data_IF_478341090480
#
_entry.id   IF_478341090480
#
_cell.length_a   1.000
_cell.length_b   1.000
_cell.length_c   1.000
_cell.angle_alpha   90.00
_cell.angle_beta   90.00
_cell.angle_gamma   90.00
#
_symmetry.space_group_name_H-M   'P 1'
#
loop_
_entity.id
_entity.type
_entity.pdbx_description
1 polymer ?
#
# COMPACT_ATOMS: atom_id res chain seq x y z
N UNK A 1 0.41 -5.35 66.50
CA UNK A 1 1.56 -4.56 66.60
C UNK A 1 1.72 -2.93 67.07
N UNK A 2 3.00 -1.97 66.98
CA UNK A 2 2.89 -0.88 67.11
C UNK A 2 2.95 -0.48 65.98
N UNK A 3 2.04 0.53 65.92
CA UNK A 3 1.97 1.67 64.47
C UNK A 3 3.12 2.15 63.86
N UNK A 4 3.95 2.48 64.29
CA UNK A 4 5.39 2.69 63.56
C UNK A 4 6.42 1.44 63.07
N UNK A 5 5.59 0.48 63.59
CA UNK A 5 6.30 -0.84 62.60
C UNK A 5 5.62 -1.18 61.72
N UNK A 6 4.36 -0.93 61.49
CA UNK A 6 3.72 -1.30 60.38
C UNK A 6 3.94 -0.08 59.15
N UNK A 7 3.92 0.94 59.95
CA UNK A 7 4.48 2.23 58.69
C UNK A 7 5.88 1.85 58.05
N UNK A 8 6.60 1.66 59.31
CA UNK A 8 8.17 0.96 58.68
C UNK A 8 7.83 -0.70 57.73
N UNK A 9 7.01 -1.04 57.82
CA UNK A 9 6.91 -2.61 57.28
C UNK A 9 6.38 -2.03 55.83
N UNK A 10 5.53 -1.16 56.05
CA UNK A 10 4.58 -0.42 54.85
C UNK A 10 6.05 0.28 53.73
N UNK A 11 6.55 1.07 54.10
CA UNK A 11 7.70 1.74 53.41
C UNK A 11 8.61 0.89 53.14
N UNK A 12 9.32 0.03 53.86
CA UNK A 12 10.24 -1.24 53.29
C UNK A 12 9.22 -2.15 51.99
N UNK A 13 8.35 -2.20 52.45
CA UNK A 13 7.37 -3.03 50.82
C UNK A 13 7.42 -2.07 49.63
N UNK A 14 6.62 -1.11 49.93
CA UNK A 14 6.52 -0.11 49.00
C UNK A 14 8.45 0.13 48.43
N UNK A 15 9.28 0.27 49.17
CA UNK A 15 10.92 0.49 48.50
C UNK A 15 11.21 -0.89 48.10
N UNK A 16 11.03 -2.05 48.61
CA UNK A 16 11.42 -2.94 47.82
C UNK A 16 10.64 -2.88 46.13
N UNK A 17 8.98 -3.04 46.20
CA UNK A 17 8.24 -3.16 44.63
C UNK A 17 9.12 -2.17 44.00
N UNK A 18 9.54 -0.54 44.25
CA UNK A 18 9.93 0.41 43.42
C UNK A 18 11.37 -0.40 42.64
N UNK A 19 12.16 -0.77 43.55
CA UNK A 19 13.63 -1.13 43.33
C UNK A 19 13.65 -2.40 42.55
N UNK A 20 12.51 -3.61 43.13
CA UNK A 20 12.16 -4.57 42.10
C UNK A 20 11.86 -4.43 40.51
N UNK A 21 10.81 -3.67 40.19
CA UNK A 21 10.41 -3.54 38.70
C UNK A 21 10.65 -2.98 38.01
N UNK A 22 11.69 -2.33 38.55
CA UNK A 22 12.95 -1.59 37.48
C UNK A 22 14.08 -2.34 37.67
N UNK A 23 14.62 -3.70 38.38
CA UNK A 23 15.97 -4.31 38.44
C UNK A 23 16.22 -5.07 36.98
N UNK A 24 17.52 -5.30 36.90
CA UNK A 24 18.02 -6.16 35.83
C UNK A 24 17.35 -7.56 36.12
N UNK A 25 16.91 -8.08 36.94
CA UNK A 25 16.00 -9.48 37.57
C UNK A 25 14.95 -9.24 37.09
N UNK A 26 13.88 -7.68 36.93
CA UNK A 26 12.48 -7.88 36.27
C UNK A 26 12.97 -8.03 34.94
N UNK A 27 13.92 -7.74 34.53
CA UNK A 27 14.31 -7.20 33.15
C UNK A 27 14.73 -8.75 32.25
N UNK A 28 15.28 -9.69 33.13
CA UNK A 28 15.61 -10.81 32.63
C UNK A 28 14.10 -11.65 33.28
N UNK A 29 13.27 -11.78 34.15
CA UNK A 29 11.86 -12.74 34.47
C UNK A 29 11.03 -11.48 33.31
N UNK A 30 10.66 -10.42 32.85
CA UNK A 30 9.73 -10.34 32.11
C UNK A 30 10.14 -10.85 30.43
N UNK A 31 11.57 -10.47 29.75
CA UNK A 31 12.34 -11.21 29.07
C UNK A 31 11.80 -12.95 28.81
N UNK A 32 12.26 -13.63 29.70
CA UNK A 32 11.97 -15.19 29.91
C UNK A 32 10.56 -15.59 30.19
N UNK A 33 9.93 -14.64 30.30
CA UNK A 33 8.21 -14.79 31.07
C UNK A 33 7.18 -14.82 29.45
N UNK A 34 7.85 -13.83 28.71
CA UNK A 34 7.60 -13.46 27.24
C UNK A 34 6.56 -15.06 26.07
N UNK A 35 7.31 -15.74 26.03
CA UNK A 35 7.35 -16.21 25.35
C UNK A 35 6.14 -17.68 26.32
N UNK A 36 5.89 -17.57 27.11
CA UNK A 36 4.75 -18.24 28.20
C UNK A 36 3.78 -17.42 28.08
N UNK A 37 3.38 -16.23 28.20
CA UNK A 37 2.67 -15.89 28.19
C UNK A 37 2.34 -15.45 26.73
N UNK A 38 2.71 -15.25 25.74
CA UNK A 38 2.17 -15.56 24.71
C UNK A 38 1.77 -16.53 24.20
N UNK A 39 2.14 -17.68 24.09
CA UNK A 39 1.80 -19.38 24.25
C UNK A 39 0.55 -19.33 25.54
N UNK A 40 0.52 -18.50 26.19
CA UNK A 40 -0.73 -18.84 27.00
C UNK A 40 -2.11 -17.75 26.34
N UNK A 41 -1.93 -16.37 25.85
CA UNK A 41 -2.70 -15.41 24.99
C UNK A 41 -3.17 -16.63 24.02
N UNK A 42 -2.37 -17.24 23.31
CA UNK A 42 -2.47 -17.84 21.77
C UNK A 42 -3.22 -19.28 22.30
N UNK A 43 -3.55 -19.97 23.81
CA UNK A 43 -4.37 -21.17 24.21
C UNK A 43 -5.79 -20.23 24.85
N UNK A 44 -5.72 -19.12 24.77
CA UNK A 44 -6.67 -18.64 25.41
C UNK A 44 -7.95 -18.28 23.97
N UNK A 45 -9.25 -19.05 24.42
CA UNK A 45 -10.27 -18.76 23.89
C UNK A 45 -10.78 -16.97 23.43
N UNK A 46 -10.52 -16.93 21.90
CA UNK A 46 -10.84 -15.45 21.70
C UNK A 46 -12.54 -14.43 22.25
N UNK A 47 -12.96 -15.56 22.76
CA UNK A 47 -14.27 -14.84 23.79
C UNK A 47 -14.08 -14.42 24.94
N UNK A 48 -12.69 -15.13 25.36
CA UNK A 48 -12.31 -14.86 27.02
C UNK A 48 -11.44 -13.57 26.69
N UNK A 49 -10.49 -13.68 25.95
CA UNK A 49 -10.12 -11.96 25.62
C UNK A 49 -10.66 -11.43 25.40
N UNK A 50 -11.57 -10.85 24.40
CA UNK A 50 -12.53 -9.64 23.71
C UNK A 50 -13.74 -9.73 23.98
N UNK A 51 -14.47 -8.44 23.09
CA UNK A 51 -15.66 -8.78 23.05
C UNK A 51 -15.96 -8.24 21.78
N UNK A 52 -17.14 -8.01 20.82
CA UNK A 52 -17.36 -7.70 19.13
C UNK A 52 -17.13 -6.10 19.94
N UNK A 53 -17.29 -5.45 20.63
CA UNK A 53 -17.71 -3.95 20.90
C UNK A 53 -16.27 -3.46 21.34
N UNK A 54 -15.57 -4.53 21.87
CA UNK A 54 -14.03 -4.08 22.38
C UNK A 54 -13.13 -4.21 20.96
N UNK A 55 -13.42 -5.11 20.65
CA UNK A 55 -12.61 -5.24 18.70
C UNK A 55 -12.92 -4.19 17.82
N UNK A 56 -14.67 -3.83 17.85
CA UNK A 56 -14.62 -2.75 16.92
C UNK A 56 -14.21 -1.30 17.51
N UNK A 57 -14.07 -1.19 18.59
CA UNK A 57 -13.76 0.20 19.50
C UNK A 57 -12.18 0.30 19.34
N UNK A 58 -11.19 -1.14 19.44
CA UNK A 58 -9.95 -0.74 18.92
C UNK A 58 -9.80 -1.34 17.61
N UNK A 59 -10.09 -1.58 16.55
CA UNK A 59 -10.11 -1.04 15.47
C UNK A 59 -10.96 0.48 14.77
N UNK A 60 -11.81 1.08 15.83
CA UNK A 60 -12.04 2.24 15.09
C UNK A 60 -10.77 3.32 15.93
N UNK A 61 -10.26 2.84 16.72
CA UNK A 61 -9.03 3.69 17.38
C UNK A 61 -8.40 3.58 16.71
N UNK A 62 -7.50 2.51 16.39
CA UNK A 62 -6.55 2.25 15.24
C UNK A 62 -6.66 2.80 13.71
N UNK A 63 -7.98 3.17 13.28
CA UNK A 63 -8.44 3.50 12.20
C UNK A 63 -8.82 4.92 12.10
N UNK A 64 -9.23 5.28 13.12
CA UNK A 64 -10.20 6.96 13.26
C UNK A 64 -9.60 7.67 14.46
N UNK A 65 -8.83 7.11 15.06
CA UNK A 65 -8.19 7.84 16.51
C UNK A 65 -7.54 9.06 16.05
N UNK A 66 -7.49 10.14 16.98
CA UNK A 66 -7.03 11.64 16.74
C UNK A 66 -5.41 11.46 17.04
N UNK A 67 -5.05 10.14 18.07
CA UNK A 67 -4.08 9.73 18.10
C UNK A 67 -3.03 9.20 16.91
N UNK A 68 -4.31 7.84 16.49
CA UNK A 68 -3.24 7.59 15.24
C UNK A 68 -3.02 8.11 14.00
N UNK A 69 -3.85 9.17 13.67
CA UNK A 69 -3.54 10.08 12.67
C UNK A 69 -2.18 11.28 13.27
N UNK A 70 -2.02 11.64 14.36
CA UNK A 70 -1.64 12.59 14.51
C UNK A 70 0.04 11.99 15.18
N UNK A 71 0.19 10.88 15.67
CA UNK A 71 1.24 10.00 15.69
C UNK A 71 1.86 9.24 15.11
N UNK A 72 0.82 8.72 13.92
CA UNK A 72 1.21 7.61 12.26
C UNK A 72 2.01 9.00 11.80
N UNK A 73 0.89 9.58 11.31
CA UNK A 73 1.65 10.54 10.16
C UNK A 73 3.05 11.05 10.57
N UNK A 74 2.83 11.69 11.06
CA UNK A 74 4.94 12.28 11.72
C UNK A 74 5.27 11.06 11.33
N UNK A 75 5.50 9.75 12.64
CA UNK A 75 6.22 8.73 12.67
C UNK A 75 6.44 8.24 11.56
N UNK A 76 5.48 8.29 10.68
CA UNK A 76 5.48 7.16 9.44
C UNK A 76 6.53 7.83 8.04
N UNK A 77 5.96 9.26 7.85
CA UNK A 77 7.02 10.06 7.56
C UNK A 77 8.25 10.27 7.86
N UNK A 78 8.63 10.32 9.04
CA UNK A 78 10.01 10.49 9.77
C UNK A 78 10.79 8.93 9.82
N UNK A 79 9.66 8.03 9.22
CA UNK A 79 10.20 6.37 9.54
C UNK A 79 10.47 6.27 8.20
N UNK A 80 9.35 6.41 6.66
CA UNK A 80 9.41 6.41 5.88
C UNK A 80 10.28 7.22 4.60
N UNK A 81 10.71 9.04 4.79
CA UNK A 81 11.50 9.80 4.26
C UNK A 81 12.75 8.68 3.94
N UNK A 82 13.58 8.03 5.08
CA UNK A 82 14.92 7.89 5.08
C UNK A 82 14.92 6.16 4.18
N UNK A 83 13.62 5.73 4.61
CA UNK A 83 13.94 4.83 3.65
C UNK A 83 13.18 4.77 2.18
N UNK A 84 12.60 5.61 1.73
CA UNK A 84 12.68 6.33 0.49
C UNK A 84 14.27 6.55 -0.22
N UNK A 85 14.74 7.48 0.73
CA UNK A 85 16.23 7.86 0.42
C UNK A 85 17.25 6.95 0.57
N UNK A 86 16.72 5.54 1.11
CA UNK A 86 17.73 4.22 1.24
C UNK A 86 17.68 3.69 0.31
N UNK A 87 15.86 3.44 -0.06
CA UNK A 87 15.44 2.88 -1.22
C UNK A 87 16.13 3.64 -2.43
N UNK A 88 16.32 4.55 -2.72
CA UNK A 88 16.98 5.30 -3.86
C UNK A 88 18.15 4.91 -4.20
N UNK A 89 18.84 4.70 -2.88
CA UNK A 89 20.26 3.84 -3.76
C UNK A 89 20.28 3.17 -2.58
N UNK A 90 19.47 1.97 -3.24
CA UNK A 90 19.52 0.23 -2.96
C UNK A 90 19.90 0.14 -4.83
N UNK A 91 20.80 -0.59 -4.74
CA UNK A 91 21.53 -1.29 -6.03
C UNK A 91 20.48 -2.67 -6.56
N UNK A 92 19.95 -3.13 -5.32
CA UNK A 92 19.41 -4.19 -5.18
C UNK A 92 17.90 -4.73 -6.37
N UNK A 93 17.48 -5.17 -6.84
CA UNK A 93 16.53 -5.78 -7.77
C UNK A 93 14.77 -5.59 -7.16
N UNK A 94 14.03 -5.29 -7.83
CA UNK A 94 12.67 -5.69 -7.33
C UNK A 94 12.11 -7.16 -6.30
N UNK A 95 13.06 -8.01 -7.24
CA UNK A 95 12.72 -9.41 -7.15
C UNK A 95 13.36 -9.99 -5.63
N UNK A 96 14.31 -9.33 -5.81
CA UNK A 96 15.47 -9.32 -4.78
C UNK A 96 14.62 -9.32 -2.85
N UNK A 97 13.91 -8.85 -3.25
CA UNK A 97 12.88 -8.24 -1.85
C UNK A 97 11.69 -8.98 -1.74
N UNK A 98 11.42 -10.13 -2.67
CA UNK A 98 10.30 -11.09 -2.63
C UNK A 98 10.80 -12.60 -2.30
N UNK A 99 10.13 -13.58 -1.43
CA UNK A 99 10.64 -14.69 -1.35
C UNK A 99 10.89 -15.12 -2.65
N UNK A 100 11.62 -16.02 -3.02
CA UNK A 100 11.19 -16.97 -4.43
C UNK A 100 10.14 -17.72 -4.01
N UNK A 101 9.36 -17.70 -3.44
CA UNK A 101 7.65 -18.95 -3.88
C UNK A 101 6.89 -17.56 -4.12
N UNK A 102 7.32 -16.13 -3.70
CA UNK A 102 6.54 -15.22 -4.53
C UNK A 102 6.36 -15.21 -5.70
N UNK A 103 7.57 -15.21 -6.69
CA UNK A 103 7.57 -15.38 -8.04
C UNK A 103 7.00 -15.79 -8.37
N UNK A 104 6.61 -17.15 -8.15
CA UNK A 104 5.72 -18.00 -8.73
C UNK A 104 4.27 -17.77 -8.97
N UNK A 105 4.45 -17.22 -7.35
CA UNK A 105 2.71 -16.85 -7.28
C UNK A 105 2.31 -15.51 -7.76
N UNK A 106 3.19 -14.43 -7.77
CA UNK A 106 3.00 -13.48 -8.86
C UNK A 106 2.92 -14.02 -10.41
N UNK A 107 3.43 -14.51 -11.01
CA UNK A 107 3.56 -15.21 -11.93
C UNK A 107 1.71 -15.74 -12.33
N UNK A 108 1.52 -16.54 -11.53
CA UNK A 108 0.55 -17.21 -11.37
C UNK A 108 -0.53 -16.35 -11.36
N UNK A 109 -0.21 -15.50 -10.58
CA UNK A 109 -1.80 -14.19 -10.45
C UNK A 109 -1.74 -13.70 -11.87
N UNK A 110 -0.30 -12.97 -12.47
CA UNK A 110 -0.53 -12.32 -13.77
C UNK A 110 -1.19 -12.91 -14.99
N UNK A 111 -1.13 -14.56 -14.90
CA UNK A 111 -1.72 -15.33 -16.06
C UNK A 111 -3.30 -15.41 -15.29
N UNK A 112 -3.92 -14.98 -14.22
CA UNK A 112 -5.41 -15.13 -14.27
C UNK A 112 -6.18 -14.22 -15.56
N UNK A 113 -7.54 -14.60 -15.70
CA UNK A 113 -7.98 -13.79 -16.96
C UNK A 113 -8.80 -13.21 -15.93
N UNK A 114 -8.83 -11.49 -16.52
CA UNK A 114 -9.87 -10.50 -15.44
C UNK A 114 -9.11 -10.19 -14.39
N UNK A 115 -8.33 -9.85 -14.49
CA UNK A 115 -7.31 -8.83 -13.29
C UNK A 115 -7.95 -7.39 -13.44
N UNK A 116 -8.10 -7.54 -14.28
CA UNK A 116 -8.49 -5.62 -14.77
C UNK A 116 -10.02 -5.68 -15.20
N UNK A 117 -10.93 -4.60 -14.70
CA UNK A 117 -12.15 -4.69 -15.26
C UNK A 117 -12.39 -4.24 -16.35
N UNK A 118 -12.97 -4.86 -17.11
CA UNK A 118 -13.29 -4.38 -18.24
C UNK A 118 -13.80 -3.15 -18.55
N UNK A 119 -14.85 -2.79 -17.14
CA UNK A 119 -15.43 -0.92 -16.90
C UNK A 119 -14.60 -0.07 -16.95
N UNK A 120 -13.93 -0.84 -16.00
CA UNK A 120 -12.48 0.43 -15.99
C UNK A 120 -11.36 0.76 -16.84
N UNK A 121 -10.99 -0.33 -17.54
CA UNK A 121 -9.72 -0.30 -18.64
C UNK A 121 -10.99 0.73 -19.53
N UNK A 122 -12.09 0.47 -20.03
CA UNK A 122 -12.73 1.11 -21.10
C UNK A 122 -12.82 2.62 -20.57
N UNK A 123 -13.40 2.97 -19.14
CA UNK A 123 -13.19 4.09 -18.95
C UNK A 123 -12.01 4.81 -18.92
N UNK A 124 -10.97 4.39 -18.51
CA UNK A 124 -9.92 4.98 -19.05
C UNK A 124 -9.39 5.21 -20.21
N UNK A 125 -9.44 4.15 -21.24
CA UNK A 125 -9.07 4.36 -22.76
C UNK A 125 -9.83 5.07 -23.27
N UNK A 126 -11.35 5.25 -23.08
CA UNK A 126 -12.50 6.69 -23.29
C UNK A 126 -12.37 7.92 -23.16
N UNK A 127 -11.60 7.71 -21.98
CA UNK A 127 -11.18 9.18 -21.72
C UNK A 127 -10.80 10.41 -22.73
N UNK A 128 -10.82 11.82 -22.52
CA UNK A 128 -10.76 12.83 -23.10
C UNK A 128 -9.37 13.12 -23.66
N UNK A 129 -8.44 12.87 -22.27
CA UNK A 129 -6.92 12.63 -22.01
C UNK A 129 -6.49 11.57 -22.86
N UNK A 130 -6.62 10.14 -23.33
CA UNK A 130 -6.58 9.26 -23.79
C UNK A 130 -6.61 9.31 -25.00
N UNK A 131 -7.67 10.23 -25.27
CA UNK A 131 -8.40 10.46 -26.84
C UNK A 131 -7.41 11.15 -27.53
N UNK A 132 -6.86 12.56 -26.59
CA UNK A 132 -5.87 13.59 -26.66
C UNK A 132 -4.27 12.85 -27.00
N UNK A 133 -4.26 11.94 -26.52
CA UNK A 133 -2.61 11.30 -26.60
C UNK A 133 -2.63 10.33 -27.79
N UNK A 134 -3.55 9.97 -28.34
CA UNK A 134 -3.61 8.97 -29.29
C UNK A 134 -3.71 9.95 -30.63
N UNK A 135 -4.99 10.94 -30.59
CA UNK A 135 -4.45 11.54 -31.70
C UNK A 135 -3.15 12.57 -32.06
N UNK A 136 -2.19 12.91 -30.93
CA UNK A 136 -1.06 13.41 -31.28
C UNK A 136 -0.12 12.20 -31.55
N UNK A 137 -0.05 10.99 -30.90
CA UNK A 137 0.61 9.89 -31.45
C UNK A 137 -0.04 9.96 -33.21
N UNK A 138 -1.15 9.70 -33.44
CA UNK A 138 -1.53 9.02 -34.73
C UNK A 138 -1.04 10.21 -35.60
N UNK A 139 -1.16 11.45 -35.20
CA UNK A 139 -0.74 12.76 -35.65
C UNK A 139 0.82 12.84 -36.17
N UNK A 140 1.44 12.88 -34.99
CA UNK A 140 2.61 12.32 -35.20
C UNK A 140 3.12 11.35 -36.46
N UNK A 141 2.89 10.30 -36.16
CA UNK A 141 3.09 9.04 -36.75
C UNK A 141 2.67 9.26 -38.42
N UNK A 142 1.29 9.92 -38.54
CA UNK A 142 0.94 10.33 -40.15
C UNK A 142 1.52 11.39 -40.78
N UNK A 143 2.33 12.12 -40.01
CA UNK A 143 3.26 13.22 -40.29
C UNK A 143 4.53 12.87 -40.47
N UNK A 144 5.25 11.74 -39.74
CA UNK A 144 6.46 11.35 -39.91
C UNK A 144 6.44 10.40 -40.93
N UNK A 145 5.25 9.29 -42.00
CA UNK A 145 4.83 8.66 -42.61
C UNK A 145 4.61 10.05 -43.72
N UNK A 146 4.14 10.96 -43.76
CA UNK A 146 3.81 11.60 -45.16
C UNK A 146 5.43 12.70 -44.98
N UNK A 147 6.36 12.91 -44.27
CA UNK A 147 7.68 13.08 -44.61
C UNK A 147 8.32 12.36 -44.96
N UNK A 148 8.40 10.73 -44.65
CA UNK A 148 9.08 9.89 -45.34
C UNK A 148 8.56 9.26 -46.53
N UNK A 149 7.30 9.41 -46.86
CA UNK A 149 6.56 8.45 -48.06
C UNK A 149 6.29 9.89 -48.51
N UNK A 150 6.63 10.77 -48.96
CA UNK A 150 6.30 12.43 -49.44
C UNK A 150 6.35 11.54 -51.06
N UNK A 151 5.28 11.59 -51.95
CA UNK A 151 5.40 11.10 -53.07
C UNK A 151 6.27 12.19 -54.03
N UNK A 152 6.38 13.63 -53.69
CA UNK A 152 7.67 13.98 -54.31
C UNK A 152 9.30 14.42 -53.84
N UNK A 153 9.20 13.33 -53.23
CA UNK A 153 10.94 13.08 -52.68
C UNK A 153 11.22 11.61 -52.33
N UNK A 154 10.32 10.52 -52.73
CA UNK A 154 10.42 9.17 -52.59
C UNK A 154 10.32 8.72 -53.79
N UNK A 155 11.23 7.88 -54.27
CA UNK A 155 11.54 7.40 -55.55
C UNK A 155 10.55 6.85 -56.49
N UNK A 156 9.53 6.44 -55.93
CA UNK A 156 8.20 5.77 -55.97
C UNK A 156 6.91 5.88 -56.40
N UNK A 157 6.82 7.05 -56.37
CA UNK A 157 5.47 8.37 -56.39
C UNK A 157 4.92 8.95 -57.61
N UNK A 158 6.20 9.23 -58.47
CA UNK A 158 6.06 10.13 -59.94
C UNK A 158 5.59 9.59 -60.89
N UNK A 159 5.67 8.29 -61.21
CA UNK A 159 5.85 7.28 -62.63
C UNK A 159 3.54 7.58 -63.53
N UNK A 160 2.88 7.64 -61.30
CA UNK A 160 1.15 7.57 -62.61
C UNK A 160 0.75 8.91 -62.44
N UNK A 161 1.41 10.13 -61.79
CA UNK A 161 0.70 11.42 -61.69
C UNK A 161 1.21 12.20 -62.67
N UNK A 162 2.34 11.99 -63.47
CA UNK A 162 3.42 12.74 -64.28
C UNK A 162 1.98 11.93 -66.03
N UNK A 163 1.43 11.16 -66.09
CA UNK A 163 1.29 10.51 -67.14
C UNK A 163 -0.74 11.21 -67.26
N UNK A 164 -1.49 12.10 -66.12
CA UNK A 164 -2.35 12.77 -66.28
C UNK A 164 -1.74 14.68 -66.39
N UNK A 165 -1.08 14.71 -66.37
CA UNK A 165 -0.26 16.05 -65.99
C UNK A 165 0.51 16.73 -67.45
N UNK A 166 1.09 15.97 -68.23
CA UNK A 166 1.40 16.25 -69.57
C UNK A 166 0.34 16.83 -70.44
N UNK A 167 -0.73 17.62 -70.06
CA UNK A 167 -1.60 17.90 -71.25
C UNK A 167 -2.01 19.93 -70.37
N UNK A 168 -1.70 20.55 -69.40
CA UNK A 168 -1.53 21.55 -69.03
C UNK A 168 -0.48 22.55 -68.76
N UNK A 169 0.21 23.58 -68.89
CA UNK A 169 1.41 24.01 -68.43
C UNK A 169 1.87 24.36 -67.09
N UNK A 170 2.95 23.67 -67.32
CA UNK A 170 4.16 23.25 -66.34
C UNK A 170 4.70 24.70 -65.29
N UNK A 171 4.66 24.36 -63.91
CA UNK A 171 5.03 25.47 -62.72
C UNK A 171 4.49 25.54 -61.80
N UNK A 172 3.62 26.69 -62.18
CA UNK A 172 2.80 27.81 -61.06
C UNK A 172 1.81 27.04 -60.91
N UNK A 173 1.15 26.41 -61.78
CA UNK A 173 -0.31 25.45 -61.36
C UNK A 173 0.06 24.33 -60.61
N UNK A 174 1.30 23.43 -60.04
CA UNK A 174 1.77 22.90 -59.36
C UNK A 174 2.22 23.24 -57.91
N UNK A 175 2.56 24.09 -57.77
CA UNK A 175 3.16 24.61 -56.34
C UNK A 175 1.62 25.26 -56.08
N UNK A 176 0.79 25.55 -56.51
CA UNK A 176 -0.61 26.28 -55.92
C UNK A 176 -1.59 25.10 -55.49
N UNK A 177 -2.04 24.25 -56.79
CA UNK A 177 -2.30 22.98 -56.28
C UNK A 177 -1.68 22.17 -55.28
N UNK A 178 -0.51 21.75 -55.33
CA UNK A 178 0.33 21.60 -53.65
C UNK A 178 0.19 22.03 -52.46
N UNK A 179 0.17 23.52 -52.25
CA UNK A 179 -0.23 24.46 -51.05
C UNK A 179 -2.06 24.57 -51.09
N UNK A 180 -2.66 24.26 -52.00
CA UNK A 180 -3.87 23.93 -51.77
C UNK A 180 -4.07 22.40 -51.01
N UNK A 181 -3.45 21.43 -51.64
CA UNK A 181 -3.39 19.80 -51.43
C UNK A 181 -2.89 20.15 -49.14
N UNK A 182 -1.93 20.72 -49.51
CA UNK A 182 -1.59 20.42 -48.26
C UNK A 182 -2.36 21.27 -47.33
N UNK A 183 -2.86 22.43 -47.73
CA UNK A 183 -3.84 23.53 -46.38
C UNK A 183 -5.24 22.76 -46.36
N UNK A 184 -5.76 21.77 -47.46
CA UNK A 184 -6.51 20.94 -47.22
C UNK A 184 -6.47 19.53 -46.48
N UNK A 185 -5.26 18.95 -46.62
CA UNK A 185 -5.19 17.30 -45.83
C UNK A 185 -4.85 17.68 -44.71
N UNK A 186 -4.26 19.06 -44.02
CA UNK A 186 -4.09 19.21 -42.65
C UNK A 186 -4.98 18.67 -42.04
N UNK A 187 -6.40 19.23 -42.29
CA UNK A 187 -7.59 19.28 -41.26
C UNK A 187 -8.55 18.26 -41.78
N UNK A 188 -8.03 17.61 -42.57
CA UNK A 188 -9.03 16.18 -43.05
C UNK A 188 -7.59 15.06 -42.67
N UNK A 189 -6.83 15.06 -42.55
CA UNK A 189 -5.96 14.24 -41.83
C UNK A 189 -6.24 14.56 -40.35
N UNK A 190 -6.53 15.28 -39.68
CA UNK A 190 -7.01 15.70 -38.10
C UNK A 190 -8.15 15.20 -37.76
N UNK A 191 -9.05 15.47 -38.49
CA UNK A 191 -10.58 14.71 -38.84
C UNK A 191 -10.23 12.80 -38.60
N UNK A 192 -9.68 12.83 -39.80
CA UNK A 192 -9.51 11.36 -40.00
C UNK A 192 -9.20 10.74 -38.52
N UNK A 193 -7.83 11.35 -38.38
CA UNK A 193 -7.22 10.56 -37.12
C UNK A 193 -7.78 10.46 -35.83
N UNK A 194 -8.81 11.36 -35.62
CA UNK A 194 -9.41 11.78 -34.11
C UNK A 194 -10.67 10.60 -34.52
N UNK A 195 -10.89 10.57 -35.47
CA UNK A 195 -12.02 9.33 -35.69
C UNK A 195 -11.54 7.95 -35.69
N UNK A 196 -9.98 7.86 -36.16
CA UNK A 196 -9.73 6.80 -36.62
C UNK A 196 -8.76 6.30 -34.81
N UNK A 197 -8.72 7.32 -34.33
CA UNK A 197 -7.41 7.10 -32.42
C UNK A 197 -8.71 6.97 -31.90
N UNK A 198 -10.22 7.14 -31.75
CA UNK A 198 -11.29 6.35 -30.97
C UNK A 198 -11.50 4.97 -31.30
N UNK A 199 -11.34 5.09 -33.03
CA UNK A 199 -11.70 3.66 -32.91
C UNK A 199 -10.76 2.38 -33.00
N UNK A 200 -9.38 3.09 -32.84
CA UNK A 200 -8.35 2.04 -32.22
C UNK A 200 -8.56 1.86 -30.96
N UNK A 201 -8.68 2.63 -29.85
CA UNK A 201 -8.74 2.94 -28.02
C UNK A 201 -9.96 2.14 -28.38
N UNK A 202 -10.93 1.74 -28.71
CA UNK A 202 -11.88 0.73 -28.63
C UNK A 202 -11.66 -0.55 -29.20
N UNK A 203 -11.09 -0.84 -30.11
CA UNK A 203 -10.49 -2.06 -30.46
C UNK A 203 -9.53 -2.66 -29.74
N UNK A 204 -8.45 -1.63 -29.50
CA UNK A 204 -7.67 -1.93 -27.87
C UNK A 204 -8.30 -2.19 -26.75
N UNK A 205 -9.03 -1.51 -26.33
CA UNK A 205 -9.69 -2.15 -24.88
C UNK A 205 -10.63 -3.71 -25.11
N UNK A 206 -11.12 -3.33 -25.84
CA UNK A 206 -11.86 -4.95 -26.56
C UNK A 206 -10.63 -6.12 -27.51
N UNK A 207 -9.53 -5.47 -27.15
CA UNK A 207 -8.13 -6.89 -27.39
C UNK A 207 -8.04 -6.38 -25.85
N UNK A 208 -7.68 -5.67 -25.09
CA UNK A 208 -7.07 -5.81 -23.81
C UNK A 208 -8.44 -6.67 -22.74
N UNK A 209 -9.67 -6.54 -23.37
CA UNK A 209 -10.65 -7.25 -22.56
C UNK A 209 -11.03 -8.57 -22.83
N UNK A 210 -11.65 -8.63 -24.23
CA UNK A 210 -11.77 -10.36 -25.17
C UNK A 210 -10.74 -10.66 -25.30
N UNK A 211 -9.40 -10.62 -25.58
CA UNK A 211 -8.28 -11.09 -25.86
C UNK A 211 -7.32 -10.87 -24.51
N UNK A 212 -7.90 -11.03 -23.29
CA UNK A 212 -6.97 -10.83 -22.02
C UNK A 212 -6.45 -12.00 -22.20
N UNK A 213 -7.10 -13.40 -22.63
CA UNK A 213 -6.83 -14.52 -22.06
C UNK A 213 -6.19 -15.52 -23.14
N UNK A 214 -5.63 -14.83 -24.28
CA UNK A 214 -5.25 -15.25 -25.49
C UNK A 214 -3.69 -15.87 -24.46
N UNK A 215 -2.77 -16.96 -25.06
CA UNK A 215 -1.63 -16.60 -24.52
C UNK A 215 -0.79 -15.68 -25.16
N UNK A 216 -0.42 -15.27 -26.14
CA UNK A 216 0.02 -13.76 -26.49
C UNK A 216 0.06 -12.67 -25.13
N UNK A 217 -1.11 -12.55 -24.73
CA UNK A 217 -1.34 -11.63 -23.48
C UNK A 217 -0.83 -11.98 -22.36
N UNK A 218 -1.35 -12.78 -21.90
CA UNK A 218 -0.95 -14.20 -20.94
C UNK A 218 0.74 -13.51 -20.98
N UNK A 219 1.05 -14.05 -21.60
CA UNK A 219 2.64 -13.81 -21.98
C UNK A 219 3.49 -12.62 -21.44
N UNK A 220 2.39 -11.74 -22.02
CA UNK A 220 3.42 -10.42 -21.50
C UNK A 220 2.79 -9.76 -20.53
N UNK A 221 1.74 -9.99 -19.77
CA UNK A 221 1.80 -9.69 -18.61
C UNK A 221 2.66 -10.80 -17.81
N UNK A 222 2.63 -11.83 -17.66
CA UNK A 222 3.96 -12.28 -17.29
C UNK A 222 4.82 -11.75 -17.45
N UNK A 223 6.01 -11.23 -18.84
CA UNK A 223 6.95 -11.05 -19.02
C UNK A 223 6.94 -9.27 -18.61
N UNK A 224 6.08 -8.53 -18.61
CA UNK A 224 6.22 -7.41 -17.52
C UNK A 224 6.09 -7.64 -16.07
N UNK A 225 5.35 -8.57 -15.45
CA UNK A 225 5.40 -8.74 -14.11
C UNK A 225 7.19 -9.31 -13.76
N UNK A 226 7.98 -9.73 -14.54
CA UNK A 226 8.84 -10.55 -14.16
C UNK A 226 9.98 -9.25 -14.49
N UNK A 227 9.78 -8.47 -15.77
CA UNK A 227 10.49 -7.67 -15.83
C UNK A 227 10.68 -6.46 -14.89
N UNK A 228 9.54 -6.14 -14.02
CA UNK A 228 9.22 -5.20 -13.11
C UNK A 228 10.05 -5.81 -11.58
N UNK A 229 10.00 -6.78 -11.77
CA UNK A 229 11.13 -7.61 -10.93
C UNK A 229 12.57 -7.74 -11.19
N UNK A 230 13.34 -7.23 -12.18
CA UNK A 230 14.60 -7.46 -12.77
C UNK A 230 14.71 -5.94 -12.77
N UNK A 231 14.18 -4.42 -12.40
CA UNK A 231 14.25 -3.37 -12.55
C UNK A 231 14.73 -3.09 -11.11
N UNK A 232 15.91 -2.02 -10.92
CA UNK A 232 16.29 -1.68 -9.53
C UNK A 232 15.08 -0.68 -9.40
N UNK A 233 15.34 -0.86 -7.76
CA UNK A 233 14.46 0.06 -7.05
C UNK A 233 14.42 1.29 -6.85
N UNK A 234 16.06 1.42 -7.51
CA UNK A 234 16.80 2.96 -7.46
C UNK A 234 15.81 3.50 -8.79
N UNK A 235 15.71 3.21 -10.05
CA UNK A 235 15.17 3.32 -11.55
C UNK A 235 13.98 3.57 -10.98
N UNK A 236 13.19 2.71 -10.41
CA UNK A 236 11.32 2.91 -10.12
C UNK A 236 11.45 4.00 -9.50
N UNK A 237 12.23 4.28 -8.52
CA UNK A 237 12.18 5.85 -7.53
C UNK A 237 12.56 6.72 -8.26
N UNK A 238 13.32 6.85 -9.18
CA UNK A 238 14.01 7.88 -9.70
C UNK A 238 12.61 9.02 -10.33
N UNK A 239 11.76 8.72 -10.82
CA UNK A 239 10.63 9.43 -11.40
C UNK A 239 9.80 9.97 -10.20
N UNK A 240 10.26 9.38 -9.46
CA UNK A 240 9.22 10.43 -7.79
C UNK A 240 10.88 11.05 -7.00
N UNK A 241 10.43 12.43 -7.72
CA UNK A 241 11.33 13.51 -6.66
C UNK A 241 10.37 13.70 -4.89
N UNK A 242 11.15 14.53 -4.78
CA UNK A 242 10.78 14.80 -2.63
C UNK A 242 9.49 14.96 -3.15
N UNK A 243 9.09 15.87 -4.09
CA UNK A 243 7.59 16.19 -3.35
C UNK A 243 6.63 15.61 -3.71
N UNK A 244 6.91 14.70 -5.05
CA UNK A 244 6.03 13.69 -5.05
C UNK A 244 5.85 12.41 -4.67
N UNK A 245 7.04 11.82 -3.73
CA UNK A 245 6.87 10.90 -2.86
C UNK A 245 6.02 11.40 -1.67
N UNK A 246 6.48 12.99 -1.09
CA UNK A 246 5.73 13.38 -0.09
C UNK A 246 4.29 13.50 -0.42
N UNK A 247 4.08 14.00 -1.76
CA UNK A 247 2.25 13.81 -1.74
C UNK A 247 1.48 12.53 -1.94
N UNK A 248 2.36 11.24 -2.66
CA UNK A 248 1.37 10.12 -2.74
C UNK A 248 1.48 9.46 -1.50
N UNK A 249 2.60 9.56 -0.47
CA UNK A 249 2.21 9.62 0.88
C UNK A 249 1.01 10.12 2.02
N UNK A 250 1.20 11.71 1.20
CA UNK A 250 -0.05 12.01 1.88
C UNK A 250 -0.97 11.47 1.14
N UNK A 251 -1.73 11.79 -0.03
CA UNK A 251 -2.87 10.80 -0.92
C UNK A 251 -2.85 9.29 -0.25
N UNK A 252 -1.91 8.30 -0.32
CA UNK A 252 -2.32 7.26 0.41
C UNK A 252 -2.63 6.99 2.06
N UNK A 253 -2.44 8.07 3.15
CA UNK A 253 -3.03 8.37 4.27
C UNK A 253 -4.09 8.97 4.19
N UNK A 254 -4.22 9.68 3.51
CA UNK A 254 -5.68 10.21 3.29
C UNK A 254 -6.60 9.75 2.33
N UNK A 255 -6.41 9.17 2.05
CA UNK A 255 -7.60 7.76 1.07
C UNK A 255 -7.47 6.74 1.86
N UNK A 256 -7.07 6.27 2.75
CA UNK A 256 -6.73 5.23 3.71
C UNK A 256 -7.54 6.16 4.70
N UNK A 257 -7.63 7.44 5.65
CA UNK A 257 -8.58 7.43 6.37
C UNK A 257 -9.82 8.13 6.37
N UNK A 258 -9.91 8.49 4.61
CA UNK A 258 -11.43 8.37 3.67
C UNK A 258 -12.08 7.22 3.31
N UNK A 259 -11.41 6.44 3.82
CA UNK A 259 -11.76 5.31 2.97
C UNK A 259 -12.44 4.67 4.46
N UNK A 260 -11.64 4.61 5.24
CA UNK A 260 -12.06 4.11 6.67
C UNK A 260 -12.79 5.19 7.90
N UNK A 261 -12.93 6.56 7.24
CA UNK A 261 -14.25 7.16 7.93
C UNK A 261 -15.35 7.60 7.64
N UNK A 262 -15.60 6.58 6.30
CA UNK A 262 -16.99 6.45 5.55
C UNK A 262 -18.08 5.27 6.09
N UNK A 263 -18.57 6.20 7.43
CA UNK A 263 -19.82 5.47 8.07
C UNK A 263 -20.49 4.31 6.96
N UNK A 264 -20.92 4.29 6.12
CA UNK A 264 -21.27 2.87 5.11
C UNK A 264 -20.83 2.20 5.13
N UNK A 265 -18.90 1.80 5.27
CA UNK A 265 -18.11 0.79 5.49
C UNK A 265 -17.94 0.58 6.67
N UNK A 266 -18.23 1.40 7.87
CA UNK A 266 -18.63 1.05 9.31
C UNK A 266 -19.19 0.17 9.54
N UNK A 267 -20.02 0.33 9.32
CA UNK A 267 -21.61 -0.42 9.50
C UNK A 267 -21.11 -2.16 9.16
N UNK A 268 -21.11 -2.43 8.01
CA UNK A 268 -20.46 -3.13 7.38
C UNK A 268 -19.18 -4.16 8.03
N UNK A 269 -18.67 -3.48 8.03
CA UNK A 269 -17.15 -3.51 9.01
C UNK A 269 -18.02 -4.50 10.64
N UNK A 270 -18.35 -3.53 10.92
CA UNK A 270 -19.31 -3.95 12.37
C UNK A 270 -19.87 -5.40 12.09
N UNK A 271 -20.61 -5.70 11.05
CA UNK A 271 -21.31 -6.52 10.80
C UNK A 271 -20.38 -7.93 10.83
N UNK A 272 -19.13 -7.68 9.66
CA UNK A 272 -18.22 -8.39 9.08
C UNK A 272 -17.15 -9.00 10.76
N UNK A 273 -17.08 -8.30 11.55
CA UNK A 273 -16.25 -8.44 12.78
C UNK A 273 -17.41 -9.07 13.99
N UNK A 274 -18.73 -8.50 13.85
CA UNK A 274 -19.91 -9.87 14.65
C UNK A 274 -19.58 -10.95 14.47
N UNK A 275 -19.96 -11.02 12.67
CA UNK A 275 -19.95 -12.37 12.06
C UNK A 275 -18.64 -13.15 12.36
N UNK A 276 -17.62 -13.13 12.46
CA UNK A 276 -15.95 -13.49 12.23
C UNK A 276 -15.57 -13.55 14.17
N UNK A 277 -16.70 -12.98 15.05
CA UNK A 277 -16.70 -12.94 16.45
C UNK A 277 -17.28 -14.40 17.10
N UNK A 278 -18.56 -14.37 16.39
CA UNK A 278 -19.32 -15.51 16.55
C UNK A 278 -18.98 -16.96 16.45
N UNK A 279 -18.29 -16.77 14.73
CA UNK A 279 -17.91 -18.14 14.17
C UNK A 279 -16.55 -18.51 15.31
N UNK A 280 -15.67 -17.73 15.74
CA UNK A 280 -14.46 -17.66 16.11
C UNK A 280 -14.09 -17.58 17.86
N UNK A 281 -15.13 -17.26 18.54
CA UNK A 281 -15.11 -17.03 20.38
C UNK A 281 -14.81 -18.18 20.43
N UNK A 282 -15.02 -19.19 20.24
CA UNK A 282 -15.35 -20.91 21.54
C UNK A 282 -13.52 -21.56 21.04
N UNK A 283 -12.96 -20.64 20.04
CA UNK A 283 -11.69 -21.56 19.50
C UNK A 283 -10.16 -20.18 19.85
N UNK A 284 -9.33 -21.46 20.12
CA UNK A 284 -8.20 -20.66 20.46
C UNK A 284 -7.52 -19.77 19.67
N UNK A 285 -7.06 -18.69 20.40
CA UNK A 285 -6.56 -17.40 19.20
C UNK A 285 -5.18 -17.97 17.86
N UNK A 286 -4.57 -19.18 18.66
CA UNK A 286 -3.72 -19.48 17.75
C UNK A 286 -4.03 -20.16 16.65
N UNK A 287 -5.25 -21.01 17.00
CA UNK A 287 -5.95 -21.68 15.94
C UNK A 287 -6.86 -20.91 14.91
N UNK A 288 -6.85 -19.69 15.35
CA UNK A 288 -8.03 -18.65 14.54
C UNK A 288 -7.17 -17.95 13.57
N UNK A 289 -5.76 -17.77 14.36
CA UNK A 289 -5.25 -17.02 13.25
C UNK A 289 -4.36 -18.20 12.25
N UNK A 290 -4.31 -18.83 12.75
CA UNK A 290 -3.31 -20.55 12.07
C UNK A 290 -4.70 -20.55 10.50
N UNK A 291 -5.84 -20.79 11.42
CA UNK A 291 -7.00 -21.12 9.75
C UNK A 291 -6.70 -19.47 8.61
N UNK A 292 -6.27 -18.78 9.25
CA UNK A 292 -6.48 -17.35 8.32
C UNK A 292 -4.90 -17.37 7.44
N UNK A 293 -4.26 -18.54 8.02
CA UNK A 293 -2.55 -18.03 7.41
C UNK A 293 -1.51 -17.16 7.81
N UNK A 294 -2.55 -17.10 9.11
CA UNK A 294 -1.38 -15.70 10.22
C UNK A 294 -0.33 -16.32 10.91
N UNK A 295 0.91 -17.02 10.50
CA UNK A 295 1.62 -17.46 11.41
C UNK A 295 2.64 -15.98 11.87
N UNK A 296 2.58 -15.65 12.94
CA UNK A 296 3.07 -14.91 14.10
C UNK A 296 3.70 -15.13 14.86
N UNK A 297 5.94 -15.65 14.70
CA UNK A 297 6.21 -15.78 15.96
C UNK A 297 6.98 -14.80 15.99
N UNK A 298 6.91 -14.09 17.01
CA UNK A 298 7.81 -12.80 17.71
C UNK A 298 9.07 -13.33 17.61
N UNK A 299 9.79 -12.02 17.49
CA UNK A 299 11.38 -12.12 18.35
C UNK A 299 10.65 -11.50 19.75
N UNK A 300 11.08 -12.35 20.58
CA UNK A 300 10.87 -12.28 21.99
C UNK A 300 12.04 -11.01 22.66
N UNK A 301 13.06 -11.44 21.97
CA UNK A 301 14.33 -11.41 22.32
C UNK A 301 14.60 -9.98 22.30
N UNK A 302 14.18 -9.16 20.86
CA UNK A 302 14.03 -8.09 20.44
C UNK A 302 12.88 -7.00 20.33
N UNK A 303 11.57 -7.93 21.28
CA UNK A 303 10.48 -7.38 21.78
C UNK A 303 10.64 -7.17 23.22
N UNK A 304 11.38 -7.85 23.92
CA UNK A 304 11.73 -7.38 25.17
C UNK A 304 12.45 -6.30 25.31
N UNK A 305 13.67 -6.26 24.21
CA UNK A 305 14.88 -5.01 24.28
C UNK A 305 14.09 -3.76 23.89
N UNK A 306 13.14 -3.81 23.66
CA UNK A 306 12.20 -2.53 22.64
C UNK A 306 11.56 -2.05 23.94
N UNK A 307 10.73 -3.05 24.71
CA UNK A 307 9.46 -2.85 25.28
C UNK A 307 9.99 -2.39 26.62
N UNK A 308 10.85 -3.38 27.19
CA UNK A 308 11.66 -2.66 28.62
C UNK A 308 12.10 -1.59 29.21
N UNK A 309 12.47 -0.60 28.16
CA UNK A 309 12.89 0.21 28.61
C UNK A 309 11.83 1.50 28.74
N UNK A 310 10.69 1.19 27.92
CA UNK A 310 9.28 1.67 28.10
C UNK A 310 8.62 1.61 29.34
N UNK A 311 8.58 0.12 29.59
CA UNK A 311 8.05 -0.46 30.65
C UNK A 311 8.88 -0.10 32.12
N UNK A 312 9.69 -0.06 32.07
CA UNK A 312 10.94 0.82 33.62
C UNK A 312 10.30 2.12 33.78
N UNK A 313 10.97 2.96 31.96
CA UNK A 313 10.25 4.44 32.27
C UNK A 313 9.07 5.03 32.85
N UNK A 314 7.84 3.65 32.82
CA UNK A 314 6.39 4.12 33.38
C UNK A 314 6.51 3.66 34.25
N UNK A 315 7.56 2.30 35.27
CA UNK A 315 7.32 1.81 36.64
C UNK A 315 8.63 3.18 37.38
N UNK A 316 9.03 3.85 36.64
CA UNK A 316 9.50 4.74 37.43
C UNK A 316 8.73 6.48 37.49
N UNK A 317 8.08 6.59 36.41
CA UNK A 317 7.27 7.44 36.73
C UNK A 317 6.40 7.98 37.97
N UNK A 318 5.94 9.04 38.14
CA UNK A 318 5.55 9.56 39.68
C UNK A 318 3.96 8.78 39.92
N UNK A 319 3.37 9.02 38.38
CA UNK A 319 1.84 8.31 38.83
C UNK A 319 2.14 6.95 39.13
N UNK A 320 2.56 6.23 38.26
CA UNK A 320 2.70 4.45 38.82
C UNK A 320 3.19 4.43 39.94
N UNK A 321 4.30 4.95 40.64
CA UNK A 321 4.91 5.12 42.01
C UNK A 321 3.85 5.62 43.07
N UNK A 322 3.08 6.28 42.65
CA UNK A 322 1.92 6.66 43.74
C UNK A 322 0.83 5.52 43.55
N UNK A 323 0.63 5.07 42.61
CA UNK A 323 -0.39 4.26 42.38
C UNK A 323 -0.08 2.48 43.57
N UNK A 324 1.65 1.90 43.01
CA UNK A 324 1.84 1.06 43.63
C UNK A 324 1.86 1.19 45.18
N UNK A 325 1.77 2.53 45.81
CA UNK A 325 1.83 3.19 47.20
C UNK A 325 0.75 2.67 47.30
N UNK A 326 -0.65 2.95 46.58
CA UNK A 326 -2.15 2.62 47.04
C UNK A 326 -2.27 0.95 47.43
N UNK A 327 -1.61 0.76 46.25
CA UNK A 327 -1.58 -1.03 46.33
C UNK A 327 -1.06 -1.41 47.28
N UNK A 328 -0.51 -1.15 47.85
CA UNK A 328 0.36 -1.79 49.19
C UNK A 328 0.01 -0.80 50.40
N UNK A 329 -0.76 -0.16 50.42
CA UNK A 329 -1.61 0.50 51.48
C UNK A 329 -2.67 -0.04 51.79
N UNK A 330 -3.49 -0.70 50.70
CA UNK A 330 -4.61 -1.47 50.84
C UNK A 330 -4.39 -2.69 50.71
N UNK A 331 -3.40 -3.37 50.50
CA UNK A 331 -2.76 -4.82 50.98
C UNK A 331 -2.70 -5.02 52.19
N UNK A 332 -2.26 -3.44 53.31
CA UNK A 332 -1.96 -3.83 54.82
C UNK A 332 -3.28 -3.39 55.64
N UNK A 333 -4.55 -2.06 54.85
CA UNK A 333 -5.58 -2.20 55.46
C UNK A 333 -6.55 -3.06 55.12
N UNK A 334 -6.28 -4.19 54.31
CA UNK A 334 -7.05 -5.18 54.17
C UNK A 334 -6.45 -6.57 55.41
N UNK A 335 -5.73 -6.19 56.44
CA UNK A 335 -4.81 -7.27 57.05
C UNK A 335 -5.85 -7.74 58.34
N UNK A 336 -6.32 -8.33 58.68
CA UNK A 336 -7.40 -9.19 60.15
C UNK A 336 -6.46 -8.02 61.26
N UNK A 337 -7.64 -7.38 62.05
CA UNK A 337 -7.38 -6.45 63.29
C UNK A 337 -6.68 -7.73 64.48
N UNK A 338 -6.44 -8.44 64.38
CA UNK A 338 -5.45 -9.37 65.13
C UNK A 338 -4.07 -9.59 64.97
N UNK A 339 -3.23 -9.06 63.47
CA UNK A 339 -2.34 -8.83 63.67
C UNK A 339 -2.06 -7.12 63.49
N UNK A 340 -2.54 -6.39 63.53
CA UNK A 340 -2.66 -4.90 63.52
C UNK A 340 -2.44 -4.15 64.53
#
# INVERSE_FOLDING_TARGET
>A
MSRALWDQLKAKQSAFLRTRLVSEQAARDFRTSLPAGWAALLATPLGDLTDPAALNRALDAALQGPSASRAIRPAATAILSPLIEAARKEPSRAGEFLPTEAHAKLRRLAARPKILSEKLVRQVLESEAMDEVMTDILSSMLRDFSHRVNPLVAEWGLPSLLKRISLFGLGKGLEAVRAEFERRLDPEIFSFLRSSSRKALRETSDALVQRAAQPKHVALRQHLATWLLEQRIAELLDALDDEGAALAQELLVDALNHGLSRKDLAERRRAAILAFYIEHRTHPVGDVLARHGITFEPDFDALAGALWPLVRAACESAPVQAWLETIVAEFFDGLPDDLT
#
